data_IF_240025622359
#
_entry.id   IF_240025622359
#
_cell.length_a   1.000
_cell.length_b   1.000
_cell.length_c   1.000
_cell.angle_alpha   90.00
_cell.angle_beta   90.00
_cell.angle_gamma   90.00
#
_symmetry.space_group_name_H-M   'P 1'
#
loop_
_entity.id
_entity.type
_entity.pdbx_description
1 polymer ?
#
# COMPACT_ATOMS: atom_id res chain seq x y z
N UNK A 1 -18.48 3.64 10.91
CA UNK A 1 -16.61 2.96 10.36
C UNK A 1 -16.62 2.26 9.15
N UNK A 2 -15.75 3.09 8.08
CA UNK A 2 -15.58 2.23 6.66
C UNK A 2 -14.67 1.32 6.84
N UNK A 3 -15.74 -0.05 6.80
CA UNK A 3 -15.01 -1.83 6.50
C UNK A 3 -14.25 -2.02 5.64
N UNK A 4 -13.63 -1.02 4.62
CA UNK A 4 -12.61 -1.15 3.58
C UNK A 4 -11.70 -0.73 4.61
N UNK A 5 -11.70 0.28 5.40
CA UNK A 5 -10.55 0.87 5.45
C UNK A 5 -9.56 -0.16 7.00
N UNK A 6 -10.74 -0.27 7.60
CA UNK A 6 -9.74 -1.74 8.64
C UNK A 6 -9.68 -3.20 8.25
N UNK A 7 -10.39 -2.82 6.73
CA UNK A 7 -9.87 -4.49 5.86
C UNK A 7 -8.29 -3.96 6.04
N UNK A 8 -8.24 -2.97 4.99
CA UNK A 8 -6.49 -2.74 4.14
C UNK A 8 -5.69 -2.45 5.69
N UNK A 9 -6.13 -1.92 7.07
CA UNK A 9 -5.16 -1.93 7.78
C UNK A 9 -4.66 -3.02 8.10
N UNK A 10 -5.59 -4.11 8.48
CA UNK A 10 -5.84 -5.39 8.72
C UNK A 10 -4.88 -6.54 7.61
N UNK A 11 -4.75 -6.35 6.33
CA UNK A 11 -3.99 -6.54 5.67
C UNK A 11 -2.38 -6.01 5.04
N UNK A 12 -2.37 -4.88 6.08
CA UNK A 12 -1.01 -4.26 5.99
C UNK A 12 -0.25 -4.82 7.36
N UNK A 13 -0.80 -4.98 8.58
CA UNK A 13 -0.74 -5.50 9.87
C UNK A 13 0.14 -7.07 9.72
N UNK A 14 -1.11 -7.92 8.92
CA UNK A 14 -0.89 -8.80 8.59
C UNK A 14 -0.16 -9.71 7.30
N UNK A 15 1.24 -10.02 7.94
CA UNK A 15 2.08 -10.23 6.36
C UNK A 15 1.40 -11.24 5.82
N UNK A 16 1.01 -12.06 6.42
CA UNK A 16 0.10 -13.73 5.67
C UNK A 16 -1.15 -13.61 5.08
N UNK A 17 -1.59 -12.26 4.91
CA UNK A 17 -3.11 -11.80 4.30
C UNK A 17 -2.57 -11.56 2.75
N UNK A 18 -1.05 -11.26 2.48
CA UNK A 18 -0.38 -10.89 1.47
C UNK A 18 -0.48 -12.12 0.94
N UNK A 19 -0.60 -13.36 0.99
CA UNK A 19 -0.45 -14.86 0.18
C UNK A 19 -1.03 -15.47 0.75
N UNK A 20 -2.46 -14.43 1.02
CA UNK A 20 -3.36 -15.64 1.78
C UNK A 20 -4.35 -16.24 0.21
N UNK A 21 -4.53 -17.67 0.61
CA UNK A 21 -5.34 -18.63 -0.63
C UNK A 21 -6.76 -17.59 -0.96
N UNK A 22 -7.31 -17.52 -2.56
CA UNK A 22 -8.42 -17.01 -2.90
C UNK A 22 -9.43 -17.06 -1.40
N UNK A 23 -9.75 -18.52 -0.96
CA UNK A 23 -10.68 -19.19 0.30
C UNK A 23 -10.52 -18.63 1.46
N UNK A 24 -8.97 -18.21 1.70
CA UNK A 24 -8.87 -17.34 3.02
C UNK A 24 -8.82 -15.70 3.34
N UNK A 25 -9.30 -15.35 1.53
CA UNK A 25 -9.95 -13.95 1.20
C UNK A 25 -11.14 -13.71 1.31
N UNK A 26 -11.68 -14.68 0.91
CA UNK A 26 -13.11 -14.74 0.83
C UNK A 26 -13.44 -14.50 2.72
N UNK A 27 -12.84 -15.35 3.07
CA UNK A 27 -13.30 -15.99 4.60
C UNK A 27 -12.86 -14.38 5.30
N UNK A 28 -11.96 -13.46 5.21
CA UNK A 28 -11.80 -12.54 5.75
C UNK A 28 -12.37 -11.25 5.28
N UNK A 29 -13.29 -11.02 3.99
CA UNK A 29 -13.86 -10.26 3.41
C UNK A 29 -15.21 -10.46 3.93
N UNK A 30 -15.69 -11.54 4.24
CA UNK A 30 -17.22 -12.02 4.83
C UNK A 30 -16.97 -11.48 6.62
N UNK A 31 -15.79 -11.48 6.83
CA UNK A 31 -15.54 -11.29 8.52
C UNK A 31 -15.46 -9.98 8.68
N UNK A 32 -15.19 -8.88 7.88
CA UNK A 32 -15.03 -7.59 7.66
C UNK A 32 -16.43 -7.04 7.23
N UNK A 33 -17.27 -7.81 6.99
CA UNK A 33 -19.11 -7.46 6.44
C UNK A 33 -18.25 -6.27 5.38
N UNK A 34 -17.55 -6.78 4.29
CA UNK A 34 -17.60 -5.92 3.41
C UNK A 34 -18.59 -5.90 2.20
N UNK A 35 -19.34 -4.95 1.20
CA UNK A 35 -20.47 -5.06 0.57
C UNK A 35 -20.04 -6.20 -0.35
N UNK A 36 -20.90 -6.83 -0.81
CA UNK A 36 -20.99 -8.51 -1.55
C UNK A 36 -20.40 -8.13 -3.10
N UNK A 37 -20.82 -7.09 -3.53
CA UNK A 37 -20.04 -6.18 -4.83
C UNK A 37 -19.04 -5.68 -4.74
N UNK A 38 -18.66 -5.04 -3.77
CA UNK A 38 -16.73 -5.35 -3.73
C UNK A 38 -16.41 -6.38 -3.05
N UNK A 39 -16.45 -7.59 -2.42
CA UNK A 39 -15.99 -8.99 -2.25
C UNK A 39 -15.61 -9.55 -3.70
N UNK A 40 -16.91 -9.47 -4.32
CA UNK A 40 -16.50 -10.15 -5.55
C UNK A 40 -15.80 -9.50 -6.65
N UNK A 41 -15.65 -8.44 -6.44
CA UNK A 41 -14.60 -7.59 -7.52
C UNK A 41 -13.04 -7.37 -6.60
N UNK A 42 -12.77 -7.55 -5.40
CA UNK A 42 -11.95 -8.00 -5.15
C UNK A 42 -11.11 -9.55 -5.28
N UNK A 43 -12.21 -10.30 -5.21
CA UNK A 43 -11.70 -11.88 -5.46
C UNK A 43 -11.63 -12.16 -7.00
N UNK A 44 -12.25 -11.50 -7.89
CA UNK A 44 -12.11 -11.52 -9.29
C UNK A 44 -10.52 -10.79 -9.63
N UNK A 45 -9.80 -9.72 -8.44
CA UNK A 45 -8.95 -9.21 -8.80
C UNK A 45 -9.72 -7.97 -9.95
N UNK A 46 -10.81 -7.59 -10.19
CA UNK A 46 -11.11 -6.94 -11.76
C UNK A 46 -11.20 -5.81 -10.68
N UNK A 47 -10.03 -4.98 -11.42
CA UNK A 47 -9.56 -3.24 -10.56
C UNK A 47 -10.46 -2.03 -11.19
N UNK A 48 -11.24 -2.83 -12.36
CA UNK A 48 -11.81 -1.30 -13.07
C UNK A 48 -13.37 -1.58 -12.66
N UNK A 49 -13.75 -2.51 -11.84
CA UNK A 49 -15.00 -2.42 -11.19
C UNK A 49 -15.06 -2.35 -9.78
N UNK A 50 -13.49 -2.49 -9.63
CA UNK A 50 -13.52 -1.89 -8.00
C UNK A 50 -13.44 -0.42 -8.19
N UNK A 51 -12.85 0.56 -8.92
CA UNK A 51 -12.87 1.50 -8.87
C UNK A 51 -14.47 2.22 -9.14
N UNK A 52 -15.19 1.70 -10.14
CA UNK A 52 -16.17 2.29 -10.24
C UNK A 52 -17.16 2.21 -8.48
N UNK A 53 -17.13 1.16 -8.15
CA UNK A 53 -17.98 0.84 -6.47
C UNK A 53 -17.38 1.66 -6.03
N UNK A 54 -16.26 1.93 -5.49
CA UNK A 54 -15.65 3.20 -4.87
C UNK A 54 -15.75 4.27 -5.10
N UNK A 55 -15.93 4.50 -6.14
CA UNK A 55 -16.14 5.78 -6.99
C UNK A 55 -14.37 6.14 -6.61
N UNK A 56 -13.07 5.58 -7.11
CA UNK A 56 -12.06 5.80 -6.47
C UNK A 56 -10.82 6.29 -7.51
N UNK A 57 -10.57 7.43 -7.93
CA UNK A 57 -9.87 7.57 -9.01
C UNK A 57 -8.29 7.34 -8.25
N UNK A 58 -7.41 6.72 -9.17
CA UNK A 58 -6.31 6.17 -9.46
C UNK A 58 -5.24 7.11 -8.38
N UNK A 59 -4.95 6.45 -7.35
CA UNK A 59 -3.85 7.41 -6.31
C UNK A 59 -2.87 7.14 -6.01
N UNK A 60 -1.88 7.30 -6.56
CA UNK A 60 -0.66 7.49 -6.22
C UNK A 60 0.23 7.60 -4.87
N UNK A 61 0.34 6.71 -4.27
CA UNK A 61 0.51 7.63 -2.58
C UNK A 61 2.25 6.58 -2.70
N UNK A 62 3.13 7.86 -2.39
CA UNK A 62 4.91 7.42 -2.10
C UNK A 62 4.87 7.29 -0.23
N UNK A 63 5.40 6.50 -0.50
CA UNK A 63 5.85 6.24 1.43
C UNK A 63 7.36 6.17 1.46
N UNK A 64 7.41 7.80 1.65
CA UNK A 64 8.68 8.31 1.94
C UNK A 64 9.57 7.81 3.55
N UNK A 65 10.37 6.84 3.49
CA UNK A 65 10.20 6.38 4.41
C UNK A 65 11.08 7.86 5.44
N UNK A 66 10.80 8.42 6.56
CA UNK A 66 11.07 9.11 7.62
C UNK A 66 12.43 9.18 7.38
N UNK A 67 13.09 10.62 7.24
CA UNK A 67 14.65 11.05 6.41
C UNK A 67 14.80 11.37 7.71
N UNK A 68 15.72 10.93 8.87
CA UNK A 68 16.61 11.54 9.19
C UNK A 68 17.98 11.81 8.97
N UNK A 69 18.51 11.65 7.24
CA UNK A 69 19.19 11.94 6.38
C UNK A 69 18.78 12.42 5.40
N UNK A 70 18.25 13.64 5.63
CA UNK A 70 17.78 14.55 4.49
C UNK A 70 19.16 16.21 4.15
N UNK A 71 20.12 14.90 3.94
CA UNK A 71 21.16 16.28 3.65
C UNK A 71 22.00 15.78 2.34
N UNK A 72 21.36 15.06 1.68
CA UNK A 72 21.90 14.92 0.22
C UNK A 72 20.67 14.60 -0.73
N UNK A 73 19.83 16.06 -0.59
CA UNK A 73 19.38 16.55 -1.98
C UNK A 73 20.64 17.78 -2.53
N UNK A 74 21.83 16.75 -3.16
CA UNK A 74 22.61 17.83 -4.18
C UNK A 74 22.08 19.04 -4.13
N UNK A 75 22.08 19.79 -4.13
CA UNK A 75 22.40 21.02 -4.68
C UNK A 75 23.62 21.06 -5.85
N UNK A 76 23.25 20.80 -6.90
CA UNK A 76 24.37 21.09 -8.33
C UNK A 76 25.16 22.73 -7.60
N UNK A 77 25.95 22.03 -6.79
CA UNK A 77 26.74 23.04 -7.07
C UNK A 77 28.16 22.29 -7.46
N UNK A 78 28.69 23.12 -8.44
CA UNK A 78 30.00 22.51 -9.34
C UNK A 78 30.94 22.58 -8.11
N UNK A 79 31.72 21.77 -7.41
CA UNK A 79 33.61 22.01 -7.18
C UNK A 79 33.65 20.97 -5.79
N UNK A 80 34.79 20.19 -6.57
CA UNK A 80 36.27 19.93 -5.77
C UNK A 80 35.54 18.45 -4.80
N UNK A 81 36.29 17.69 -4.98
CA UNK A 81 36.94 16.47 -4.69
C UNK A 81 37.30 16.54 -2.74
N UNK A 82 36.68 15.35 -2.33
CA UNK A 82 37.59 14.26 -1.88
C UNK A 82 36.63 13.41 -0.80
N UNK A 83 37.54 12.11 -0.21
CA UNK A 83 37.12 11.46 0.77
C UNK A 83 35.49 10.90 0.97
N UNK A 84 35.57 9.52 0.27
CA UNK A 84 34.83 8.10 0.83
C UNK A 84 34.90 8.07 2.19
N UNK A 85 34.24 8.26 3.19
CA UNK A 85 34.01 7.57 4.44
C UNK A 85 33.10 7.17 4.62
N UNK A 86 33.14 5.44 4.35
CA UNK A 86 32.74 4.28 5.31
C UNK A 86 31.64 4.41 6.37
N UNK A 87 30.42 3.98 5.93
CA UNK A 87 29.77 3.65 7.10
C UNK A 87 29.87 2.50 8.06
N UNK A 88 29.63 3.08 9.47
CA UNK A 88 30.09 1.68 10.70
C UNK A 88 28.49 1.95 11.03
#
# INVERSE_FOLDING_TARGET
MSNIIDLLEKIGQDARLRHASSDDMDQVLTRAEIDPEVQAAILAKDQSRLEDLLAASNVCLALIPSIECLMLIGTNTDEDDRDQRQCA
#
